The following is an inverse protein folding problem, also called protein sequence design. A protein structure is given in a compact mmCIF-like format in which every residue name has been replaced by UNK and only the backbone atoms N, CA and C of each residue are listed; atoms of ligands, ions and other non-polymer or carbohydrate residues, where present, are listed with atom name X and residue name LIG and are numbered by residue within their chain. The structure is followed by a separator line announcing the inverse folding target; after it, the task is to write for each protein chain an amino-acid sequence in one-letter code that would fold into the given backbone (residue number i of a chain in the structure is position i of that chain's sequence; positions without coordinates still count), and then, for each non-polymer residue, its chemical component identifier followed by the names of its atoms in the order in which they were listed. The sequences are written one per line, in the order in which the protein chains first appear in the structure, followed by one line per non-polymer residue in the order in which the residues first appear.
data_IF_382342880715
#
_entry.id   IF_382342880715
#
_cell.length_a   1.000
_cell.length_b   1.000
_cell.length_c   1.000
_cell.angle_alpha   90.00
_cell.angle_beta   90.00
_cell.angle_gamma   90.00
#
_symmetry.space_group_name_H-M   'P 1'
#
loop_
_entity.id
_entity.type
_entity.pdbx_description
1 polymer ?
#
# COMPACT_ATOMS: atom_id res chain seq x y z
N UNK A 1 4.70 -17.85 10.79
CA UNK A 1 5.48 -17.72 9.91
C UNK A 1 6.27 -17.05 9.54
N UNK A 2 7.58 -17.16 8.86
CA UNK A 2 8.62 -16.22 8.59
C UNK A 2 8.71 -14.80 8.07
N UNK A 3 7.38 -15.00 6.80
CA UNK A 3 6.37 -13.55 6.03
C UNK A 3 6.02 -13.12 7.08
N UNK A 4 5.16 -13.67 8.12
CA UNK A 4 4.37 -12.42 8.74
C UNK A 4 5.10 -11.09 9.26
N UNK A 5 5.84 -10.86 9.52
CA UNK A 5 6.25 -9.63 9.96
C UNK A 5 6.52 -8.95 9.07
N UNK A 6 6.67 -9.06 7.26
CA UNK A 6 6.84 -7.93 6.77
C UNK A 6 5.18 -7.60 5.78
N UNK A 7 4.52 -8.21 6.50
CA UNK A 7 3.27 -7.91 6.25
C UNK A 7 2.01 -7.21 6.99
N UNK A 8 2.62 -7.57 8.84
CA UNK A 8 2.10 -7.36 9.73
C UNK A 8 2.74 -5.60 9.68
N UNK A 9 3.47 -5.16 9.41
CA UNK A 9 4.68 -3.87 9.31
C UNK A 9 3.85 -3.48 8.20
N UNK A 10 4.23 -3.79 6.97
CA UNK A 10 4.01 -2.83 5.88
C UNK A 10 2.54 -2.61 5.44
N UNK A 11 1.48 -3.59 5.71
CA UNK A 11 0.09 -4.12 5.45
C UNK A 11 -0.66 -3.85 6.43
N UNK A 12 -0.13 -3.83 7.67
CA UNK A 12 -1.31 -3.63 8.83
C UNK A 12 -1.35 -5.05 9.14
N UNK A 13 -1.73 -5.63 8.25
CA UNK A 13 -2.11 -6.85 8.54
C UNK A 13 -2.37 -8.17 7.10
N UNK A 14 -1.72 -9.22 7.61
CA UNK A 14 -1.82 -10.25 6.78
C UNK A 14 -2.90 -10.96 6.42
N UNK A 15 -3.06 -10.83 4.75
CA UNK A 15 -4.71 -10.87 4.10
C UNK A 15 -4.83 -12.59 4.41
N UNK A 16 -6.05 -12.52 4.12
CA UNK A 16 -6.95 -13.99 4.48
C UNK A 16 -6.59 -14.90 3.59
N UNK A 17 -6.29 -14.25 2.25
CA UNK A 17 -5.99 -15.20 1.03
C UNK A 17 -4.22 -15.22 0.98
N UNK A 18 -3.50 -15.05 1.65
CA UNK A 18 -2.66 -14.95 1.48
C UNK A 18 -2.09 -16.27 2.74
N UNK A 19 -2.98 -16.11 3.82
CA UNK A 19 -2.89 -17.44 5.78
C UNK A 19 -3.23 -18.78 4.68
N UNK A 20 -4.21 -18.47 3.19
CA UNK A 20 -5.06 -19.62 2.66
C UNK A 20 -4.18 -20.34 2.05
N UNK A 21 -3.23 -19.19 1.60
CA UNK A 21 -2.02 -19.79 0.35
C UNK A 21 -1.03 -20.42 1.11
N UNK A 22 -0.58 -20.10 1.98
CA UNK A 22 0.52 -20.42 3.21
C UNK A 22 0.29 -21.92 3.43
N UNK A 23 -1.19 -21.89 3.86
CA UNK A 23 -1.41 -23.29 3.93
C UNK A 23 -1.56 -24.36 3.68
N UNK A 24 -2.15 -23.94 2.01
CA UNK A 24 -2.46 -24.85 0.90
C UNK A 24 -1.26 -25.16 -0.43
N UNK A 25 -0.64 -23.86 -0.32
CA UNK A 25 0.55 -23.99 -1.27
C UNK A 25 1.51 -23.16 -0.71
N UNK A 26 2.24 -23.62 0.53
CA UNK A 26 3.23 -23.38 0.86
C UNK A 26 4.64 -22.69 0.42
N UNK A 27 4.90 -23.54 -0.61
CA UNK A 27 6.17 -23.48 -1.71
C UNK A 27 5.61 -21.89 -2.68
N UNK A 28 4.78 -22.02 -3.17
CA UNK A 28 3.83 -21.29 -3.86
C UNK A 28 4.26 -19.45 -2.78
N UNK A 29 3.50 -19.46 -1.82
CA UNK A 29 3.50 -18.45 -0.77
C UNK A 29 4.97 -18.12 -0.40
N UNK A 30 5.92 -18.76 -0.04
CA UNK A 30 7.30 -18.53 -0.24
C UNK A 30 8.23 -17.67 -1.33
N UNK A 31 7.57 -18.29 -2.72
CA UNK A 31 8.27 -17.57 -3.76
C UNK A 31 7.84 -16.10 -4.09
N UNK A 32 6.18 -16.46 -3.96
CA UNK A 32 5.28 -14.95 -4.08
C UNK A 32 5.94 -13.96 -2.89
N UNK A 33 6.04 -14.50 -1.65
CA UNK A 33 6.66 -13.65 -0.80
C UNK A 33 7.85 -13.00 -0.79
N UNK A 34 8.99 -13.81 -1.52
CA UNK A 34 10.66 -13.45 -1.82
C UNK A 34 10.24 -12.32 -3.12
N UNK A 35 9.50 -12.70 -4.06
CA UNK A 35 9.48 -11.60 -5.10
C UNK A 35 8.89 -10.48 -4.44
N UNK A 36 7.87 -10.32 -3.39
CA UNK A 36 7.31 -8.82 -2.94
C UNK A 36 8.14 -8.55 -1.88
N UNK A 37 8.85 -9.21 -0.96
CA UNK A 37 10.07 -8.37 -0.20
C UNK A 37 10.95 -8.04 -1.25
N UNK A 38 11.64 -8.76 -2.33
CA UNK A 38 12.75 -8.12 -3.04
C UNK A 38 12.56 -6.75 -4.03
N UNK A 39 10.76 -6.72 -4.04
CA UNK A 39 9.88 -5.70 -5.02
C UNK A 39 9.85 -4.26 -3.73
N UNK A 40 9.16 -4.64 -2.77
CA UNK A 40 9.43 -3.70 -1.97
C UNK A 40 10.63 -3.66 -0.73
N UNK A 41 11.05 -3.44 -1.40
CA UNK A 41 12.46 -3.10 -0.33
C UNK A 41 12.81 -1.81 -0.87
N UNK A 42 13.27 -0.97 0.43
CA UNK A 42 13.60 0.95 0.31
C UNK A 42 15.01 0.97 -0.70
N UNK A 43 15.04 2.56 -0.66
CA UNK A 43 16.39 2.67 -1.43
C UNK A 43 17.57 2.74 -0.52
N UNK A 44 17.71 2.61 0.86
CA UNK A 44 18.34 1.86 1.96
C UNK A 44 18.62 0.92 1.50
N UNK A 45 18.26 -0.35 1.11
CA UNK A 45 18.31 -1.56 0.72
C UNK A 45 18.44 -1.66 -0.72
N UNK A 46 18.83 -0.59 -1.30
CA UNK A 46 19.23 -1.01 -3.28
C UNK A 46 18.23 -0.74 -3.87
N UNK A 47 16.97 -0.33 -3.33
CA UNK A 47 15.97 -0.14 -4.60
C UNK A 47 16.53 1.25 -5.13
N UNK A 48 15.58 1.08 -6.72
CA UNK A 48 15.99 2.33 -7.37
C UNK A 48 14.90 3.51 -7.12
N UNK A 49 13.68 2.97 -7.23
CA UNK A 49 12.40 3.26 -6.98
C UNK A 49 11.82 3.86 -5.47
N UNK A 50 11.71 5.02 -5.37
CA UNK A 50 11.07 5.22 -3.23
C UNK A 50 10.36 4.43 -2.75
N UNK A 51 10.20 3.82 -2.29
CA UNK A 51 9.09 3.12 -1.63
C UNK A 51 8.09 3.67 -1.51
N UNK A 52 7.87 5.36 -1.09
CA UNK A 52 6.69 5.63 -1.16
C UNK A 52 6.11 5.79 -2.28
N UNK A 53 6.73 5.83 -3.60
CA UNK A 53 6.28 5.65 -4.71
C UNK A 53 5.85 4.66 -5.53
N UNK A 54 6.34 3.22 -4.60
CA UNK A 54 6.21 2.04 -5.29
C UNK A 54 4.84 1.72 -4.46
N UNK A 55 4.69 1.83 -3.42
CA UNK A 55 3.21 1.78 -2.74
C UNK A 55 1.94 2.92 -3.27
N UNK A 56 2.50 3.78 -3.89
CA UNK A 56 1.27 5.24 -4.32
C UNK A 56 1.55 4.55 -6.12
N UNK A 57 2.00 3.66 -6.73
CA UNK A 57 1.50 2.97 -7.68
C UNK A 57 0.89 1.79 -7.60
N UNK A 58 0.70 1.85 -6.76
CA UNK A 58 0.02 0.16 -5.81
C UNK A 58 -1.76 0.62 -5.33
N UNK A 59 -1.15 1.96 -5.17
CA UNK A 59 -2.79 2.27 -4.38
C UNK A 59 -3.43 2.88 -6.31
N UNK A 60 -3.09 3.51 -7.31
CA UNK A 60 -3.45 3.69 -8.47
C UNK A 60 -3.44 2.32 -8.68
N UNK A 61 -3.15 1.51 -9.04
CA UNK A 61 -3.38 0.36 -9.73
C UNK A 61 -4.67 -0.78 -9.08
N UNK A 62 -4.75 -0.44 -7.68
CA UNK A 62 -5.77 -1.21 -6.35
C UNK A 62 -7.40 -0.24 -7.13
N UNK A 63 -7.17 1.38 -7.16
CA UNK A 63 -8.40 1.98 -7.39
C UNK A 63 -9.07 1.76 -8.93
N UNK A 64 -8.09 1.70 -9.66
CA UNK A 64 -8.47 1.44 -11.24
C UNK A 64 -9.49 -0.11 -11.23
N UNK A 65 -8.44 -1.27 -10.32
CA UNK A 65 -9.35 -2.45 -10.32
C UNK A 65 -10.44 -2.79 -9.49
N UNK A 66 -10.57 -1.48 -8.72
CA UNK A 66 -11.58 -1.47 -7.57
C UNK A 66 -11.56 -2.64 -6.36
N UNK A 67 -10.36 -2.41 -5.63
CA UNK A 67 -9.87 -3.11 -4.60
C UNK A 67 -9.81 -1.87 -3.47
N UNK A 68 -10.75 -2.34 -2.48
CA UNK A 68 -10.87 -1.10 -1.31
C UNK A 68 -9.93 -1.50 -0.63
N UNK A 69 -9.45 -2.98 0.13
CA UNK A 69 -8.63 -3.34 1.20
C UNK A 69 -7.38 -2.87 0.48
N UNK A 70 -6.78 -2.88 -0.73
CA UNK A 70 -5.42 -2.61 -0.83
C UNK A 70 -5.27 -0.94 -1.26
N UNK A 71 -6.24 -0.07 -1.30
CA UNK A 71 -5.91 0.84 -1.83
C UNK A 71 -5.62 1.53 -0.12
N UNK A 72 -6.46 1.00 0.73
CA UNK A 72 -5.92 1.33 2.56
C UNK A 72 -4.71 0.96 3.04
N UNK A 73 -4.57 -0.45 2.52
CA UNK A 73 -3.35 -0.92 3.05
C UNK A 73 -2.16 -0.36 2.14
N UNK A 74 -2.01 -0.04 1.11
CA UNK A 74 -0.90 0.32 0.15
C UNK A 74 -1.22 1.98 0.65
N UNK A 75 -1.61 2.66 1.22
CA UNK A 75 -2.01 3.66 1.52
C UNK A 75 -1.28 4.06 2.55
N UNK A 76 -1.51 3.66 3.81
CA UNK A 76 -1.12 3.31 5.01
C UNK A 76 0.82 3.47 4.72
N UNK A 77 1.29 2.36 4.44
CA UNK A 77 2.44 1.87 3.71
C UNK A 77 3.09 2.78 3.23
N UNK A 78 2.44 3.53 2.11
CA UNK A 78 2.83 4.75 1.26
C UNK A 78 3.33 6.38 2.70
N UNK A 79 2.13 6.17 3.15
CA UNK A 79 2.38 7.42 4.22
C UNK A 79 3.54 7.20 5.11
N UNK A 80 3.58 5.94 5.67
CA UNK A 80 5.10 5.49 6.74
C UNK A 80 5.76 5.72 6.13
N UNK A 81 6.20 5.65 4.75
CA UNK A 81 7.24 5.95 3.92
C UNK A 81 7.36 7.16 3.60
N UNK A 82 6.57 8.44 4.11
CA UNK A 82 7.20 9.43 3.74
C UNK A 82 5.83 10.57 2.17
N UNK A 83 4.93 9.71 2.15
CA UNK A 83 4.18 9.88 0.84
C UNK A 83 3.10 10.96 1.66
N UNK A 84 2.70 12.66 0.89
CA UNK A 84 2.02 12.69 1.65
C UNK A 84 0.50 12.98 0.90
N UNK A 85 -0.65 13.77 1.63
CA UNK A 85 -1.99 13.57 1.56
C UNK A 85 -1.86 13.89 -0.16
N UNK A 86 -1.51 15.17 -0.29
CA UNK A 86 -1.50 15.75 -1.46
C UNK A 86 -0.54 15.12 -3.04
N UNK A 87 0.43 14.58 -2.51
CA UNK A 87 1.58 13.63 -3.66
C UNK A 87 0.21 12.28 -3.68
N UNK A 88 -0.48 11.73 -2.97
CA UNK A 88 -1.29 10.52 -3.25
C UNK A 88 -2.67 11.25 -3.90
N UNK A 89 -3.38 12.47 -3.66
CA UNK A 89 -4.75 13.09 -4.69
C UNK A 89 -3.92 13.33 -5.92
N UNK A 90 -2.73 13.85 -6.26
CA UNK A 90 -1.86 13.81 -7.70
C UNK A 90 -1.90 12.72 -8.16
N UNK A 91 -1.31 11.53 -7.80
CA UNK A 91 -0.86 10.30 -7.99
C UNK A 91 -2.60 9.53 -8.25
N UNK A 92 -3.37 9.57 -7.47
CA UNK A 92 -4.57 9.30 -7.94
C UNK A 92 -5.03 9.66 -9.07
N UNK A 93 -5.44 11.35 -9.63
CA UNK A 93 -5.38 11.87 -10.40
C UNK A 93 -5.47 11.24 -11.77
N UNK A 94 -4.12 10.89 -11.81
CA UNK A 94 -3.46 10.02 -12.71
C UNK A 94 -3.91 8.75 -13.28
N UNK A 95 -4.11 8.45 -12.32
CA UNK A 95 -5.73 7.02 -12.94
C UNK A 95 -6.64 7.32 -13.72
N UNK A 96 -7.26 8.65 -13.53
CA UNK A 96 -8.15 9.23 -14.04
C UNK A 96 -8.07 9.44 -15.06
N UNK A 97 -6.59 9.79 -16.23
CA UNK A 97 -6.59 10.13 -17.20
C UNK A 97 -6.71 8.50 -18.07
N UNK A 98 -5.95 7.52 -17.41
CA UNK A 98 -5.99 6.22 -18.24
C UNK A 98 -7.17 5.38 -18.27
N UNK A 99 -7.89 5.73 -17.06
CA UNK A 99 -8.94 4.57 -17.06
C UNK A 99 -10.67 5.16 -16.43
N UNK A 100 -10.10 6.29 -16.27
CA UNK A 100 -11.30 7.53 -16.37
C UNK A 100 -11.98 8.25 -15.04
N UNK A 101 -13.34 8.72 -14.41
CA UNK A 101 -13.63 9.13 -13.31
C UNK A 101 -13.91 8.07 -12.26
N UNK A 102 -14.71 6.90 -12.63
CA UNK A 102 -14.79 5.72 -11.77
C UNK A 102 -13.01 5.36 -10.82
N UNK A 103 -11.88 5.50 -11.30
CA UNK A 103 -10.92 5.67 -10.54
C UNK A 103 -10.45 6.67 -9.53
N UNK A 104 -11.27 7.06 -9.08
CA UNK A 104 -11.50 8.48 -8.30
C UNK A 104 -12.48 8.19 -7.53
N UNK A 105 -13.82 8.01 -7.94
CA UNK A 105 -14.93 8.35 -7.22
C UNK A 105 -15.73 6.60 -6.71
N UNK A 106 -15.16 5.66 -7.11
CA UNK A 106 -15.45 4.64 -6.53
C UNK A 106 -14.44 4.44 -5.19
N UNK A 107 -13.39 3.86 -5.60
CA UNK A 107 -12.10 3.35 -4.31
C UNK A 107 -11.16 4.25 -4.62
N UNK A 108 -10.88 4.98 -5.23
CA UNK A 108 -9.71 6.15 -5.00
C UNK A 108 -10.07 6.62 -3.89
N UNK A 109 -11.05 7.87 -4.02
CA UNK A 109 -11.67 8.43 -2.60
C UNK A 109 -11.27 7.53 -1.23
N UNK A 110 -11.37 6.25 -1.50
CA UNK A 110 -11.60 5.85 -0.10
C UNK A 110 -10.05 6.00 0.56
N UNK A 111 -8.93 5.75 -0.61
CA UNK A 111 -7.51 6.63 -0.25
C UNK A 111 -7.76 7.49 0.56
N UNK A 112 -7.71 8.67 -0.16
CA UNK A 112 -8.11 9.78 0.64
C UNK A 112 -8.88 10.02 2.12
N UNK A 113 -9.90 9.54 1.97
CA UNK A 113 -10.57 9.44 3.62
C UNK A 113 -9.59 8.12 4.18
N UNK A 114 -8.82 7.76 3.55
CA UNK A 114 -7.95 7.43 5.07
C UNK A 114 -6.93 7.73 5.51
N UNK A 115 -6.45 8.47 3.97
CA UNK A 115 -5.23 9.42 4.65
C UNK A 115 -5.37 10.26 4.83
N UNK A 116 -6.77 11.38 5.13
CA UNK A 116 -6.78 12.71 5.70
C UNK A 116 -7.05 12.42 7.57
N UNK A 117 -7.05 10.93 7.55
CA UNK A 117 -7.51 10.58 9.39
C UNK A 117 -5.99 10.11 9.64
N UNK A 118 -5.51 9.61 8.84
CA UNK A 118 -4.24 8.55 9.50
C UNK A 118 -3.30 9.81 9.48
N UNK A 119 -3.17 10.82 8.40
CA UNK A 119 -2.18 11.99 8.90
C UNK A 119 -2.35 13.21 10.31
N UNK A 120 -3.57 12.84 10.79
CA UNK A 120 -4.11 13.53 12.12
C UNK A 120 -3.02 12.37 13.02
N UNK A 121 -3.57 11.51 12.96
CA UNK A 121 -3.17 10.03 13.93
C UNK A 121 -1.57 10.15 13.64
N UNK A 122 -0.59 10.30 12.62
CA UNK A 122 0.93 10.75 12.60
C UNK A 122 1.21 11.74 13.50
N UNK A 123 0.52 13.01 12.92
CA UNK A 123 0.51 14.04 13.76
C UNK A 123 0.74 13.81 15.68
N UNK A 124 -0.15 13.48 15.94
CA UNK A 124 -0.57 13.14 16.87
C UNK A 124 0.61 12.46 18.02
N UNK A 125 0.73 10.70 17.22
CA UNK A 125 1.97 10.07 17.49
C UNK A 125 3.41 11.21 18.05
N UNK A 126 3.45 12.19 16.71
CA UNK A 126 5.02 12.90 16.70
C UNK A 126 4.92 13.82 17.48
N UNK A 127 3.60 14.63 17.87
CA UNK A 127 3.58 15.38 19.15
C UNK A 127 3.89 14.46 20.66
N UNK A 128 3.25 13.56 20.63
CA UNK A 128 3.61 12.86 21.91
C UNK A 128 4.61 12.17 22.25
N UNK A 129 5.54 12.42 21.34
CA UNK A 129 6.82 11.45 21.76
C UNK A 129 7.85 12.92 21.84
#
# INVERSE_FOLDING_TARGET
DRHAPHYHTDMGAMPEALVQLAEYAPDAFDAYSHMRTALLKSEEDGAKLPLKYKHLILVVLDAIRDEPIGVVNHTRAAMLAGLSVEELVEGLLLGIIVYGMPAWGKTGRKAVDFAVGFREELKEQSQAS
#
